data_IF_330147930445
#
_entry.id   IF_330147930445
#
_cell.length_a   1.000
_cell.length_b   1.000
_cell.length_c   1.000
_cell.angle_alpha   90.00
_cell.angle_beta   90.00
_cell.angle_gamma   90.00
#
_symmetry.space_group_name_H-M   'P 1'
#
loop_
_entity.id
_entity.type
_entity.pdbx_description
1 polymer ?
#
# COMPACT_ATOMS: atom_id res chain seq x y z
N UNK A 1 -48.00 -2.17 45.78
CA UNK A 1 -47.91 -2.94 44.23
C UNK A 1 -47.64 -2.15 42.95
N UNK A 2 -48.54 -0.89 43.03
CA UNK A 2 -48.44 0.01 42.16
C UNK A 2 -46.71 0.64 41.32
N UNK A 3 -46.50 1.09 42.44
CA UNK A 3 -45.24 1.63 42.04
C UNK A 3 -44.12 0.57 41.45
N UNK A 4 -44.30 -0.83 41.74
CA UNK A 4 -43.15 -1.35 40.79
C UNK A 4 -43.15 -1.71 39.41
N UNK A 5 -44.75 -2.00 39.06
CA UNK A 5 -45.29 -1.44 37.62
C UNK A 5 -44.99 -0.29 36.64
N UNK A 6 -45.24 0.72 37.41
CA UNK A 6 -44.25 1.77 37.09
C UNK A 6 -43.22 1.76 36.63
N UNK A 7 -42.18 1.78 37.35
CA UNK A 7 -40.64 1.66 37.53
C UNK A 7 -40.48 0.86 36.21
N UNK A 8 -40.67 -1.12 36.16
CA UNK A 8 -41.35 -2.04 34.72
C UNK A 8 -41.17 -1.50 33.79
N UNK A 9 -42.30 -1.08 33.90
CA UNK A 9 -42.65 -0.14 32.67
C UNK A 9 -41.96 0.59 31.89
N UNK A 10 -41.13 2.02 32.62
CA UNK A 10 -40.47 3.20 32.57
C UNK A 10 -38.57 2.74 31.78
N UNK A 11 -38.40 1.22 32.31
CA UNK A 11 -37.09 0.99 32.17
C UNK A 11 -37.61 -0.09 30.48
N UNK A 12 -38.41 -0.29 30.66
CA UNK A 12 -38.51 -1.06 28.95
C UNK A 12 -38.70 -0.02 28.01
N UNK A 13 -39.13 0.98 28.18
CA UNK A 13 -39.41 2.44 27.09
C UNK A 13 -38.42 2.67 27.05
N UNK A 14 -37.44 3.06 27.90
CA UNK A 14 -36.19 3.47 27.65
C UNK A 14 -34.92 2.64 27.12
N UNK A 15 -35.68 1.13 27.09
CA UNK A 15 -34.22 0.20 26.62
C UNK A 15 -35.11 -0.21 24.75
N UNK A 16 -36.51 0.11 24.73
CA UNK A 16 -36.38 0.50 23.58
C UNK A 16 -36.19 1.62 22.51
N UNK A 17 -36.14 2.66 23.09
CA UNK A 17 -35.77 4.11 22.47
C UNK A 17 -33.99 3.92 22.62
N UNK A 18 -33.57 3.04 23.25
CA UNK A 18 -32.25 2.62 23.59
C UNK A 18 -31.93 2.10 21.83
N UNK A 19 -32.54 0.92 21.81
CA UNK A 19 -32.16 0.13 20.33
C UNK A 19 -32.93 0.55 19.06
N UNK A 20 -33.95 1.61 19.06
CA UNK A 20 -34.02 2.12 17.81
C UNK A 20 -32.77 3.57 17.37
N UNK A 21 -31.97 4.34 19.04
CA UNK A 21 -30.98 5.09 18.67
C UNK A 21 -30.11 4.74 18.03
N UNK A 22 -29.59 3.30 18.83
CA UNK A 22 -28.28 2.67 18.30
C UNK A 22 -28.67 2.35 16.62
N UNK A 23 -29.19 2.71 16.06
CA UNK A 23 -29.51 2.69 14.23
C UNK A 23 -28.23 2.62 14.61
N UNK A 24 -27.34 1.74 14.30
CA UNK A 24 -26.40 1.59 12.59
C UNK A 24 -26.81 1.60 11.27
N UNK A 25 -26.80 2.95 11.02
CA UNK A 25 -27.45 3.10 9.81
C UNK A 25 -27.36 1.37 8.91
N UNK A 26 -28.24 0.84 8.26
CA UNK A 26 -27.71 -0.60 7.33
C UNK A 26 -28.10 0.24 5.89
N UNK A 27 -28.06 1.63 5.72
CA UNK A 27 -27.80 2.03 4.72
C UNK A 27 -26.23 2.60 4.44
N UNK A 28 -25.25 1.83 4.83
CA UNK A 28 -24.00 1.82 4.13
C UNK A 28 -24.07 2.00 2.43
N UNK A 29 -24.81 2.61 2.23
CA UNK A 29 -24.91 2.68 1.15
C UNK A 29 -23.27 3.02 0.17
N UNK A 30 -22.90 2.36 -0.71
CA UNK A 30 -21.47 2.64 -1.40
C UNK A 30 -20.90 3.66 -0.82
N UNK A 31 -19.99 3.23 0.33
CA UNK A 31 -18.56 4.10 0.18
C UNK A 31 -17.65 3.48 -0.63
N UNK A 32 -17.72 5.15 -1.34
CA UNK A 32 -16.35 4.45 -2.65
C UNK A 32 -15.11 4.31 -1.65
N UNK A 33 -14.61 3.33 -1.53
CA UNK A 33 -13.87 2.36 -0.79
C UNK A 33 -12.66 2.84 -1.79
N UNK A 34 -11.52 3.90 -1.42
CA UNK A 34 -10.37 4.31 -2.17
C UNK A 34 -10.04 2.48 -2.83
N UNK A 35 -9.33 3.04 -3.82
CA UNK A 35 -8.38 1.86 -4.24
C UNK A 35 -7.54 1.45 -3.71
N UNK A 36 -7.57 0.12 -2.83
CA UNK A 36 -6.15 -0.18 -1.65
C UNK A 36 -5.77 -0.90 -2.41
N UNK A 37 -4.32 -0.82 -2.59
CA UNK A 37 -3.33 -2.38 -3.00
C UNK A 37 -3.02 -2.62 -1.26
N UNK A 38 -3.24 -3.98 -1.35
CA UNK A 38 -2.39 -4.59 -0.16
C UNK A 38 -1.35 -5.43 -0.75
N UNK A 39 -0.69 -5.44 0.62
CA UNK A 39 0.65 -6.50 0.63
C UNK A 39 0.11 -7.69 1.62
N UNK A 40 0.32 -8.96 1.49
CA UNK A 40 -0.14 -10.05 2.26
C UNK A 40 0.94 -10.54 2.15
N UNK A 41 1.76 -10.94 3.31
CA UNK A 41 3.50 -11.73 3.29
C UNK A 41 3.87 -11.47 4.73
N UNK A 42 5.82 -11.68 4.70
CA UNK A 42 6.19 -11.64 6.25
C UNK A 42 7.43 -10.24 5.68
N UNK A 43 7.87 -9.91 6.41
CA UNK A 43 9.18 -9.06 6.29
C UNK A 43 9.82 -9.84 7.11
N UNK A 44 11.30 -10.28 7.07
CA UNK A 44 12.43 -11.12 7.76
C UNK A 44 13.16 -10.25 8.01
N UNK A 45 13.74 -10.10 9.17
CA UNK A 45 15.48 -9.30 9.34
C UNK A 45 16.68 -10.70 9.93
N UNK A 46 17.20 -10.89 9.59
CA UNK A 46 17.87 -12.08 9.90
C UNK A 46 19.64 -12.11 9.46
N UNK A 47 20.01 -12.40 10.62
CA UNK A 47 21.76 -12.05 10.30
C UNK A 47 22.06 -10.71 9.25
N UNK A 48 21.36 -9.79 9.71
CA UNK A 48 21.61 -8.57 9.25
C UNK A 48 20.63 -8.42 7.22
N UNK A 49 20.75 -9.30 7.23
CA UNK A 49 19.71 -8.99 5.79
C UNK A 49 18.17 -8.84 6.06
N UNK A 50 18.02 -8.00 5.11
CA UNK A 50 16.45 -7.88 4.95
C UNK A 50 15.81 -9.33 3.82
N UNK A 51 14.72 -9.58 4.18
CA UNK A 51 13.80 -9.81 3.41
C UNK A 51 12.09 -9.74 3.25
N UNK A 52 11.53 -9.62 2.50
CA UNK A 52 10.36 -8.98 1.73
C UNK A 52 10.20 -10.33 0.58
N UNK A 53 8.87 -10.99 1.31
CA UNK A 53 8.02 -12.39 0.83
C UNK A 53 6.90 -12.18 0.95
N UNK A 54 6.17 -11.82 -0.13
CA UNK A 54 4.70 -12.12 -0.19
C UNK A 54 3.94 -11.75 -1.20
N UNK A 55 2.66 -11.31 -1.27
CA UNK A 55 1.84 -11.37 -2.42
C UNK A 55 1.07 -10.04 -2.17
N UNK A 56 1.18 -9.20 -3.19
CA UNK A 56 0.37 -7.01 -3.56
C UNK A 56 -0.72 -8.06 -4.19
N UNK A 57 -1.93 -7.42 -3.87
CA UNK A 57 -3.20 -8.09 -4.15
C UNK A 57 -4.20 -6.60 -4.12
N UNK A 58 -5.06 -6.33 -5.40
CA UNK A 58 -5.99 -5.22 -5.40
C UNK A 58 -7.18 -5.70 -5.25
N UNK A 59 -7.37 -5.07 -4.31
CA UNK A 59 -8.69 -4.97 -2.75
C UNK A 59 -9.88 -4.84 -3.98
N UNK A 60 -10.01 -3.96 -4.65
CA UNK A 60 -11.13 -3.93 -4.80
C UNK A 60 -12.36 -4.69 -5.22
N UNK A 61 -13.38 -4.48 -4.60
CA UNK A 61 -14.75 -5.56 -4.29
C UNK A 61 -15.47 -5.05 -5.82
N UNK A 62 -14.76 -5.29 -7.38
CA UNK A 62 -15.77 -4.80 -7.61
C UNK A 62 -15.60 -5.83 -9.50
N UNK A 63 -16.61 -6.05 -10.17
CA UNK A 63 -16.58 -7.37 -11.09
C UNK A 63 -15.77 -6.92 -12.01
N UNK A 64 -15.19 -5.82 -12.32
CA UNK A 64 -13.99 -5.64 -13.24
C UNK A 64 -13.37 -4.63 -12.27
N UNK A 65 -11.84 -5.19 -11.49
CA UNK A 65 -10.43 -4.40 -10.82
C UNK A 65 -10.23 -3.95 -11.80
N UNK A 66 -9.59 -2.03 -11.46
CA UNK A 66 -8.71 -1.70 -12.43
C UNK A 66 -6.81 -2.62 -12.32
N UNK A 67 -6.30 -2.41 -13.73
CA UNK A 67 -5.23 -3.36 -13.64
C UNK A 67 -4.17 -1.70 -13.54
N UNK A 68 -3.63 -2.49 -12.84
CA UNK A 68 -2.29 -1.38 -13.07
C UNK A 68 -1.11 -1.85 -13.41
N UNK A 69 -0.18 -1.23 -14.30
CA UNK A 69 0.68 -1.41 -14.93
C UNK A 69 1.87 -0.65 -13.99
N UNK A 70 3.10 -1.41 -14.29
CA UNK A 70 4.90 -1.32 -14.10
C UNK A 70 4.68 -0.81 -12.16
N UNK A 71 3.56 -1.88 -11.60
CA UNK A 71 3.94 -2.21 -10.44
C UNK A 71 5.38 -2.23 -9.88
N UNK A 72 5.82 -1.76 -9.20
CA UNK A 72 7.32 -1.84 -8.62
C UNK A 72 7.01 -1.64 -7.03
N UNK A 73 7.97 -2.37 -6.06
CA UNK A 73 8.61 -2.37 -4.79
C UNK A 73 9.76 -1.93 -4.47
N UNK A 74 9.86 -0.59 -3.52
CA UNK A 74 11.17 0.38 -3.60
C UNK A 74 11.48 0.09 -2.09
N UNK A 75 12.66 -0.61 -1.55
CA UNK A 75 13.42 -0.36 -0.39
C UNK A 75 14.14 0.69 -0.18
N UNK A 76 14.06 1.52 0.94
CA UNK A 76 14.88 2.81 0.97
C UNK A 76 14.96 2.54 2.53
N UNK A 77 16.76 3.35 2.57
CA UNK A 77 16.91 4.11 4.40
C UNK A 77 16.10 5.33 4.60
N UNK A 78 16.63 5.35 6.18
CA UNK A 78 16.25 6.54 6.63
C UNK A 78 15.98 7.89 6.36
N UNK A 79 17.60 7.89 5.69
CA UNK A 79 18.21 9.03 4.80
C UNK A 79 17.49 9.24 3.19
N UNK A 80 16.89 8.17 2.54
CA UNK A 80 16.00 8.35 1.73
C UNK A 80 16.94 7.83 0.74
N UNK A 81 17.96 7.12 0.99
CA UNK A 81 18.92 6.15 -0.50
C UNK A 81 17.82 4.62 -0.33
N UNK A 82 18.21 4.65 -2.15
CA UNK A 82 17.80 3.40 -2.68
C UNK A 82 18.14 2.20 -2.17
N UNK A 83 17.93 0.89 -1.55
CA UNK A 83 18.67 -0.02 -1.32
C UNK A 83 18.35 -1.12 -2.29
N UNK A 84 17.51 -1.74 -2.69
CA UNK A 84 16.74 -2.52 -3.69
C UNK A 84 15.33 -2.01 -4.16
N UNK A 85 15.38 -2.33 -5.38
CA UNK A 85 13.55 -2.55 -6.27
C UNK A 85 13.32 -4.05 -6.87
N UNK A 86 12.27 -4.15 -7.14
CA UNK A 86 12.12 -5.20 -7.70
C UNK A 86 10.54 -5.02 -8.29
N UNK A 87 10.89 -5.29 -10.08
CA UNK A 87 9.76 -5.06 -10.32
C UNK A 87 8.63 -5.87 -10.76
N UNK A 88 6.96 -5.88 -10.18
CA UNK A 88 6.10 -6.63 -10.32
C UNK A 88 5.32 -6.65 -11.27
N UNK A 89 5.59 -5.73 -12.31
CA UNK A 89 4.78 -5.97 -13.53
C UNK A 89 3.35 -5.65 -13.24
N UNK A 90 2.57 -5.83 -14.28
CA UNK A 90 1.14 -5.89 -14.39
C UNK A 90 0.22 -6.59 -13.00
N UNK A 91 -0.50 -5.99 -12.39
CA UNK A 91 -1.20 -6.35 -11.20
C UNK A 91 -2.71 -6.21 -12.10
N UNK A 92 -2.99 -7.17 -12.19
CA UNK A 92 -5.05 -7.27 -12.29
C UNK A 92 -5.23 -7.68 -11.19
N UNK A 93 -5.10 -8.44 -10.13
CA UNK A 93 -5.98 -9.26 -9.04
C UNK A 93 -4.93 -9.51 -8.08
N UNK A 94 -3.60 -10.45 -8.13
CA UNK A 94 -2.79 -10.34 -7.32
C UNK A 94 -1.70 -11.14 -8.20
N UNK A 95 0.41 -10.40 -7.51
CA UNK A 95 0.99 -10.70 -7.77
C UNK A 95 2.25 -11.18 -6.79
N UNK A 96 2.35 -11.80 -6.90
CA UNK A 96 4.10 -12.70 -5.60
C UNK A 96 5.06 -11.40 -5.90
N UNK A 97 5.59 -11.34 -4.99
CA UNK A 97 7.00 -10.39 -4.53
C UNK A 97 8.11 -11.08 -3.78
N UNK A 98 9.03 -11.21 -4.26
CA UNK A 98 10.67 -11.39 -3.48
C UNK A 98 11.60 -10.06 -3.64
N UNK A 99 11.81 -9.52 -2.55
CA UNK A 99 13.46 -9.13 -2.53
C UNK A 99 14.12 -8.99 -1.39
N UNK A 100 15.17 -9.28 -1.59
CA UNK A 100 16.51 -9.18 -0.43
C UNK A 100 17.34 -8.11 -0.63
N UNK A 101 17.54 -7.30 0.34
CA UNK A 101 19.33 -6.35 0.83
C UNK A 101 19.68 -6.77 2.15
N UNK A 102 20.95 -6.15 2.10
CA UNK A 102 21.84 -6.84 2.99
C UNK A 102 21.57 -5.16 3.94
N UNK A 103 20.93 -4.54 4.12
CA UNK A 103 20.81 -3.85 4.88
C UNK A 103 18.89 -3.64 5.47
N UNK A 104 18.52 -3.38 6.37
CA UNK A 104 16.92 -3.05 7.20
C UNK A 104 16.39 -1.77 6.31
N UNK A 105 15.28 -2.22 5.51
CA UNK A 105 14.93 -0.77 4.97
C UNK A 105 14.44 -0.23 5.94
N UNK A 106 14.14 1.45 6.01
CA UNK A 106 13.39 2.12 7.05
C UNK A 106 11.82 2.31 6.48
N UNK A 107 11.91 2.37 5.06
CA UNK A 107 10.53 2.87 4.00
C UNK A 107 10.63 1.66 3.16
N UNK A 108 9.42 0.94 2.71
CA UNK A 108 8.68 -0.22 2.19
C UNK A 108 7.62 0.55 1.10
N UNK A 109 7.78 1.22 -0.03
CA UNK A 109 7.09 1.62 -0.88
C UNK A 109 6.73 1.19 -2.22
N UNK A 110 5.15 0.39 -2.27
CA UNK A 110 4.42 0.06 -3.55
C UNK A 110 4.01 0.94 -4.36
N UNK A 111 4.37 1.28 -5.63
CA UNK A 111 4.27 2.30 -6.42
C UNK A 111 3.83 1.88 -7.70
N UNK A 112 3.25 2.76 -8.60
CA UNK A 112 3.35 2.42 -9.90
C UNK A 112 2.38 3.68 -10.29
N UNK A 113 3.06 4.41 -11.71
CA UNK A 113 2.34 5.56 -12.13
C UNK A 113 0.23 5.90 -11.78
N UNK A 114 0.43 4.37 -12.46
CA UNK A 114 -1.56 4.28 -12.46
C UNK A 114 -2.05 4.54 -10.86
N UNK A 115 -1.39 4.98 -10.14
CA UNK A 115 -2.59 5.14 -8.93
C UNK A 115 -2.57 6.64 -8.80
N UNK A 116 -1.42 7.35 -8.97
CA UNK A 116 -1.72 8.47 -9.36
C UNK A 116 -2.67 9.52 -10.04
N UNK A 117 -3.21 8.51 -10.86
CA UNK A 117 -3.94 9.42 -11.83
C UNK A 117 -5.24 8.66 -11.85
N UNK A 118 -5.10 8.25 -10.31
CA UNK A 118 -6.80 8.04 -10.10
C UNK A 118 -7.29 9.34 -8.65
N UNK A 119 -8.52 9.95 -9.21
CA UNK A 119 -8.39 11.15 -8.28
C UNK A 119 -9.39 10.38 -6.85
N UNK A 120 -9.31 9.22 -6.40
CA UNK A 120 -9.58 8.44 -4.97
C UNK A 120 -8.75 7.28 -4.89
N UNK A 121 -7.08 7.82 -4.67
CA UNK A 121 -6.41 6.76 -4.30
C UNK A 121 -5.81 6.83 -2.63
N UNK A 122 -5.88 5.48 -2.55
CA UNK A 122 -5.11 5.68 -0.82
C UNK A 122 -3.83 4.54 -1.43
N UNK A 123 -2.69 4.66 -1.28
CA UNK A 123 -1.12 4.25 -1.69
C UNK A 123 -0.72 3.61 0.03
N UNK A 124 -0.66 2.53 0.02
CA UNK A 124 0.02 2.43 1.39
C UNK A 124 1.24 2.08 1.24
N UNK A 125 2.23 2.50 2.02
CA UNK A 125 3.39 2.16 2.29
C UNK A 125 3.72 1.87 3.73
N UNK A 126 5.08 1.20 4.17
CA UNK A 126 5.40 0.36 5.47
C UNK A 126 6.30 1.40 5.70
N UNK A 127 6.22 1.49 7.11
CA UNK A 127 7.60 2.01 7.76
C UNK A 127 8.14 1.69 8.92
N UNK A 128 9.21 1.79 9.33
CA UNK A 128 10.17 0.34 10.32
C UNK A 128 9.76 1.47 11.78
N UNK A 129 9.16 0.37 12.77
CA UNK A 129 9.03 1.57 13.74
C UNK A 129 10.21 1.26 15.27
N UNK A 130 10.93 1.64 15.80
CA UNK A 130 11.62 1.11 16.56
C UNK A 130 11.84 0.02 17.39
N UNK A 131 10.54 -0.82 17.31
CA UNK A 131 10.68 -1.74 18.09
C UNK A 131 10.68 -2.99 17.07
N UNK A 132 10.95 -3.02 15.76
CA UNK A 132 11.84 -3.81 15.03
C UNK A 132 10.67 -4.01 14.15
N UNK A 133 9.15 -3.59 14.19
CA UNK A 133 7.81 -4.03 13.25
C UNK A 133 7.74 -2.97 12.17
N UNK A 134 7.23 -3.42 10.74
CA UNK A 134 6.91 -2.41 9.64
C UNK A 134 5.11 -2.04 10.52
N UNK A 135 4.97 -0.75 10.40
CA UNK A 135 3.63 -0.04 10.32
C UNK A 135 3.46 0.46 9.05
N UNK A 136 2.13 -0.27 8.58
CA UNK A 136 1.30 0.28 6.96
C UNK A 136 0.62 2.14 7.55
N UNK A 137 0.86 2.65 6.42
CA UNK A 137 0.79 4.24 6.39
C UNK A 137 -0.12 4.44 5.35
N UNK A 138 -1.01 5.40 4.89
CA UNK A 138 -1.76 5.57 3.78
C UNK A 138 -1.00 6.92 3.39
N UNK A 139 -1.22 7.24 2.35
CA UNK A 139 -1.39 8.46 1.69
C UNK A 139 -2.43 8.89 0.30
N UNK A 140 -2.80 9.72 0.26
CA UNK A 140 -3.28 10.50 -1.11
C UNK A 140 -2.75 11.10 -2.00
N UNK A 141 -1.83 11.47 -1.55
CA UNK A 141 -0.69 12.24 -2.75
C UNK A 141 0.94 11.97 -2.43
N UNK A 142 0.57 11.90 -3.93
CA UNK A 142 2.41 10.95 -4.13
C UNK A 142 3.41 12.18 -3.24
N UNK A 143 2.86 13.69 -3.72
CA UNK A 143 4.61 14.34 -2.37
C UNK A 143 3.90 14.29 -1.15
N UNK A 144 3.01 13.57 -0.51
CA UNK A 144 3.03 12.94 0.98
C UNK A 144 4.12 11.80 1.53
N UNK A 145 4.30 11.19 0.23
CA UNK A 145 5.14 10.23 0.91
C UNK A 145 6.64 10.59 1.68
N UNK A 146 7.36 9.69 2.35
CA UNK A 146 8.34 10.12 2.76
C UNK A 146 9.80 10.15 1.74
N UNK A 147 9.69 9.61 1.07
CA UNK A 147 10.88 9.27 0.02
C UNK A 147 10.07 9.74 -1.71
N UNK A 148 10.27 9.72 -2.68
CA UNK A 148 9.99 10.09 -4.07
C UNK A 148 10.55 8.59 -4.43
N UNK A 149 9.67 7.78 -5.14
CA UNK A 149 10.57 6.37 -6.04
C UNK A 149 11.07 7.10 -7.58
N UNK A 150 11.99 7.24 -7.47
CA UNK A 150 12.75 7.47 -8.56
C UNK A 150 12.55 6.19 -9.70
N UNK A 151 11.23 6.74 -10.73
CA UNK A 151 11.19 6.08 -11.64
C UNK A 151 12.69 5.47 -12.46
N UNK A 152 12.75 4.10 -12.44
CA UNK A 152 14.19 3.58 -13.45
C UNK A 152 14.19 4.16 -14.78
N UNK A 153 13.17 4.84 -15.30
CA UNK A 153 13.11 4.92 -16.76
C UNK A 153 14.06 5.81 -17.00
N UNK A 154 15.39 5.49 -16.86
CA UNK A 154 16.38 6.47 -17.46
C UNK A 154 16.76 4.97 -18.98
N UNK A 155 16.18 5.72 -20.11
CA UNK A 155 16.69 5.12 -21.43
C UNK A 155 17.78 5.03 -21.42
N UNK A 156 18.91 3.77 -21.13
CA UNK A 156 20.19 3.84 -21.71
C UNK A 156 20.20 4.09 -22.96
N UNK A 157 21.16 5.51 -23.06
CA UNK A 157 21.73 6.05 -24.26
C UNK A 157 22.56 5.19 -24.27
N UNK A 158 22.11 4.34 -25.61
CA UNK A 158 23.57 3.68 -25.91
C UNK A 158 24.63 4.80 -26.90
N UNK A 159 25.32 5.09 -25.77
CA UNK A 159 26.65 5.71 -26.50
C UNK A 159 27.05 5.10 -27.38
N UNK A 160 26.61 5.42 -28.89
CA UNK A 160 27.02 5.22 -30.06
C UNK A 160 28.45 5.85 -29.90
N UNK A 161 29.30 4.70 -30.27
CA UNK A 161 31.09 5.11 -30.31
C UNK A 161 31.29 5.06 -31.22
N UNK A 162 31.85 6.26 -31.76
CA UNK A 162 32.64 6.85 -32.93
C UNK A 162 33.27 5.63 -33.28
N UNK A 163 33.03 4.55 -34.61
CA UNK A 163 34.25 4.02 -34.96
C UNK A 163 35.26 5.01 -35.73
N UNK A 164 36.77 5.10 -34.44
CA UNK A 164 37.42 5.48 -35.32
C UNK A 164 38.46 4.17 -36.31
N UNK A 165 38.52 4.21 -37.75
CA UNK A 165 38.50 4.29 -39.05
C UNK A 165 40.04 4.39 -39.28
N UNK A 166 41.13 4.62 -37.89
CA UNK A 166 41.90 4.62 -38.37
C UNK A 166 43.19 3.28 -39.28
N UNK A 167 43.07 3.42 -40.34
CA UNK A 167 44.48 2.39 -41.43
C UNK A 167 43.80 3.20 -42.67
N UNK A 168 45.13 3.38 -43.82
CA UNK A 168 45.29 2.88 -44.93
C UNK A 168 46.54 3.57 -44.94
N UNK A 169 47.70 2.92 -45.57
CA UNK A 169 48.76 3.38 -45.85
C UNK A 169 48.99 4.01 -47.22
#
# INVERSE_FOLDING_TARGET
>A
MRFRTIVVALTMLLVLLFVVVSGVPWWYEGWNTPDTIAYNGNFSTENGDFSLNGTISNNKIQSDPPTYHNVSVYLYSESGRLLGTTDVGTLEYSANVSITTDERPHYIIIDTPDFWESSNVDVSYYKAEPTGEYTERGVTARADLPVRPQSSTTPHSIASSPLSNGQLR
#
